data_IF_232732214976
#
_entry.id   IF_232732214976
#
_cell.length_a   1.000
_cell.length_b   1.000
_cell.length_c   1.000
_cell.angle_alpha   90.00
_cell.angle_beta   90.00
_cell.angle_gamma   90.00
#
_symmetry.space_group_name_H-M   'P 1'
#
loop_
_entity.id
_entity.type
_entity.pdbx_description
1 polymer ?
#
# COMPACT_ATOMS: atom_id res chain seq x y z
N UNK A 1 -0.22 -2.58 -15.50
CA UNK A 1 0.54 -2.78 -14.08
C UNK A 1 -0.05 -1.24 -13.45
N UNK A 2 -0.27 -1.24 -12.50
CA UNK A 2 -0.57 0.12 -11.63
C UNK A 2 1.01 0.40 -11.38
N UNK A 3 0.99 2.03 -11.00
CA UNK A 3 2.14 2.02 -10.82
C UNK A 3 2.22 2.10 -9.74
N UNK A 4 3.69 1.82 -8.75
CA UNK A 4 3.52 1.87 -7.34
C UNK A 4 3.28 3.27 -6.40
N UNK A 5 3.25 3.14 -5.50
CA UNK A 5 3.30 4.66 -4.81
C UNK A 5 4.98 5.20 -4.66
N UNK A 6 5.88 4.25 -4.61
CA UNK A 6 7.41 4.48 -4.90
C UNK A 6 7.53 5.26 -6.27
N UNK A 7 7.15 4.43 -7.07
CA UNK A 7 6.96 5.10 -8.94
C UNK A 7 6.59 6.19 -8.93
N UNK A 8 5.42 6.91 -8.41
CA UNK A 8 4.59 7.85 -8.49
C UNK A 8 5.90 8.96 -7.50
N UNK A 9 6.19 8.58 -6.73
CA UNK A 9 6.99 9.83 -5.81
C UNK A 9 8.08 10.04 -6.53
N UNK A 10 8.93 9.10 -6.94
CA UNK A 10 10.33 9.23 -7.67
C UNK A 10 10.00 9.64 -8.55
N UNK A 11 8.58 9.62 -9.77
CA UNK A 11 8.66 10.84 -10.71
C UNK A 11 8.33 12.04 -10.12
N UNK A 12 7.69 12.73 -9.71
CA UNK A 12 7.57 13.96 -9.01
C UNK A 12 9.38 14.38 -8.49
N UNK A 13 9.49 13.44 -7.82
CA UNK A 13 11.31 13.85 -7.22
C UNK A 13 11.77 14.17 -8.62
N UNK A 14 12.10 13.18 -9.69
CA UNK A 14 12.73 13.39 -11.14
C UNK A 14 11.93 14.66 -11.73
N UNK A 15 11.14 14.90 -11.94
CA UNK A 15 10.72 16.10 -12.54
C UNK A 15 10.32 17.81 -11.93
N UNK A 16 11.15 17.28 -10.56
CA UNK A 16 11.36 18.52 -9.50
C UNK A 16 9.52 19.09 -9.14
N UNK A 17 8.27 18.22 -9.04
CA UNK A 17 7.21 18.82 -8.47
C UNK A 17 7.51 18.57 -7.28
N UNK A 18 8.43 18.18 -6.45
CA UNK A 18 8.88 18.09 -4.96
C UNK A 18 10.29 17.32 -4.31
N UNK A 19 10.82 18.04 -3.88
CA UNK A 19 11.81 17.81 -3.09
C UNK A 19 12.20 16.27 -2.41
N UNK A 20 13.28 15.70 -2.41
CA UNK A 20 13.13 13.98 -2.00
C UNK A 20 13.40 14.28 -0.42
N UNK A 21 12.61 13.41 -0.05
CA UNK A 21 12.85 13.54 1.27
C UNK A 21 12.57 12.45 2.23
N UNK A 22 13.76 11.97 3.32
CA UNK A 22 13.82 10.21 3.60
C UNK A 22 13.06 10.45 4.16
N UNK A 23 12.06 11.16 5.02
CA UNK A 23 10.76 10.53 6.11
C UNK A 23 9.97 9.95 5.02
N UNK A 24 9.19 10.89 3.86
CA UNK A 24 8.12 10.01 3.15
C UNK A 24 8.65 9.02 2.41
N UNK A 25 9.66 8.87 1.74
CA UNK A 25 10.57 7.47 1.28
C UNK A 25 9.86 6.64 2.59
N UNK A 26 9.85 6.37 3.90
CA UNK A 26 9.42 5.89 4.63
C UNK A 26 8.42 5.28 4.55
N UNK A 27 7.51 6.17 3.78
CA UNK A 27 6.36 6.36 4.49
C UNK A 27 5.61 5.62 3.09
N UNK A 28 6.17 5.82 1.98
CA UNK A 28 6.14 5.70 0.44
C UNK A 28 6.47 4.27 0.75
N UNK A 29 7.07 3.35 1.17
CA UNK A 29 7.77 2.09 0.92
C UNK A 29 6.92 1.70 1.99
N UNK A 30 6.34 2.19 3.06
CA UNK A 30 5.19 1.55 4.07
C UNK A 30 3.92 1.05 3.10
N UNK A 31 3.61 2.26 2.61
CA UNK A 31 2.20 1.96 1.77
C UNK A 31 2.13 1.01 0.46
N UNK A 32 3.49 0.78 -0.10
CA UNK A 32 3.91 -0.13 -1.55
C UNK A 32 3.88 -1.46 -0.59
N UNK A 33 4.16 -1.80 0.83
CA UNK A 33 4.24 -3.06 1.12
C UNK A 33 2.51 -3.08 1.57
N UNK A 34 1.77 -2.46 2.12
CA UNK A 34 0.56 -2.16 2.47
C UNK A 34 -0.50 -2.52 1.13
N UNK A 35 -0.41 -2.16 0.34
CA UNK A 35 -0.65 -2.66 -1.07
C UNK A 35 -0.31 -3.81 -1.51
N UNK A 36 0.88 -4.61 -1.40
CA UNK A 36 1.13 -6.29 -1.36
C UNK A 36 0.37 -7.05 -0.64
N UNK A 37 0.38 -6.55 0.63
CA UNK A 37 -0.54 -7.29 1.63
C UNK A 37 -2.13 -7.43 1.46
N UNK A 38 -2.60 -6.06 0.84
CA UNK A 38 -4.29 -5.94 0.50
C UNK A 38 -4.45 -6.86 -0.63
N UNK A 39 -3.48 -7.14 -1.59
CA UNK A 39 -3.27 -7.89 -2.82
C UNK A 39 -3.45 -9.36 -2.59
N UNK A 40 -2.20 -9.34 -1.94
CA UNK A 40 -2.14 -10.93 -1.58
C UNK A 40 -3.11 -12.12 -1.02
N UNK A 41 -3.71 -11.11 0.08
CA UNK A 41 -4.93 -11.26 1.04
C UNK A 41 -6.29 -11.67 -0.10
N UNK A 42 -6.54 -10.08 -0.94
CA UNK A 42 -7.36 -10.42 -2.25
C UNK A 42 -7.52 -11.64 -2.75
N UNK A 43 -6.39 -12.05 -3.42
CA UNK A 43 -6.25 -13.35 -4.32
C UNK A 43 -6.25 -14.61 -3.70
N UNK A 44 -5.76 -14.80 -2.02
CA UNK A 44 -6.02 -15.94 -1.34
C UNK A 44 -7.58 -16.01 -0.84
N UNK A 45 -8.55 -14.86 -0.89
CA UNK A 45 -10.12 -15.33 -0.97
C UNK A 45 -10.54 -15.77 -1.85
N UNK A 46 -10.02 -15.07 -3.34
CA UNK A 46 -10.57 -15.77 -4.88
C UNK A 46 -10.28 -17.22 -4.59
N UNK A 47 -8.58 -17.89 -4.30
CA UNK A 47 -8.90 -18.97 -4.43
C UNK A 47 -9.78 -19.98 -3.28
N UNK A 48 -9.85 -19.47 -2.31
CA UNK A 48 -10.82 -20.59 -1.56
C UNK A 48 -12.01 -20.25 -1.64
N UNK A 49 -12.40 -19.31 -2.64
CA UNK A 49 -13.77 -19.19 -3.78
C UNK A 49 -13.96 -20.12 -4.63
N UNK A 50 -12.96 -20.41 -5.17
CA UNK A 50 -12.91 -21.76 -5.93
C UNK A 50 -12.42 -23.37 -4.83
N UNK A 51 -11.72 -23.36 -3.76
CA UNK A 51 -11.61 -24.17 -2.46
C UNK A 51 -12.79 -24.24 -2.13
N UNK A 52 -14.37 -23.77 -2.11
CA UNK A 52 -15.40 -24.14 -1.08
C UNK A 52 -15.58 -25.66 -1.76
N UNK A 53 -15.60 -25.77 -2.61
CA UNK A 53 -15.95 -27.65 -3.44
C UNK A 53 -15.09 -28.66 -2.47
N UNK A 54 -14.11 -28.30 -2.50
CA UNK A 54 -13.17 -28.78 -1.57
C UNK A 54 -12.60 -28.85 -0.24
N UNK A 55 -13.03 -27.80 0.82
CA UNK A 55 -12.24 -27.33 2.14
C UNK A 55 -12.84 -28.09 3.31
N UNK A 56 -12.38 -29.14 4.14
CA UNK A 56 -12.51 -29.19 5.28
C UNK A 56 -11.50 -28.29 6.07
N UNK A 57 -11.80 -27.44 7.04
CA UNK A 57 -11.49 -26.22 7.96
C UNK A 57 -11.30 -24.85 7.40
N UNK A 58 -11.53 -23.77 7.88
CA UNK A 58 -11.22 -22.45 7.82
C UNK A 58 -10.29 -22.12 8.83
N UNK A 59 -9.73 -21.61 8.54
CA UNK A 59 -8.50 -20.74 9.19
C UNK A 59 -9.29 -19.40 9.17
N UNK A 60 -9.16 -18.61 9.99
CA UNK A 60 -9.70 -17.00 10.34
C UNK A 60 -8.67 -16.50 9.97
N UNK A 61 -7.96 -16.36 8.45
CA UNK A 61 -6.96 -15.21 8.15
C UNK A 61 -7.49 -14.10 8.88
N UNK A 62 -6.66 -13.19 9.93
CA UNK A 62 -6.30 -12.04 10.24
C UNK A 62 -6.84 -10.90 9.15
N UNK A 63 -7.35 -10.22 9.84
CA UNK A 63 -7.24 -8.70 9.42
C UNK A 63 -6.24 -7.80 8.50
N UNK A 64 -6.11 -7.23 7.24
CA UNK A 64 -4.35 -6.62 7.09
C UNK A 64 -4.62 -5.54 7.89
N UNK A 65 -3.87 -4.86 8.85
CA UNK A 65 -3.42 -3.72 9.61
C UNK A 65 -3.57 -2.91 9.00
N UNK A 66 -4.12 -1.15 9.06
CA UNK A 66 -4.07 -0.23 8.38
C UNK A 66 -3.00 1.03 8.78
N UNK A 67 -2.36 1.39 7.59
CA UNK A 67 -1.19 3.10 8.06
C UNK A 67 -1.40 3.74 8.78
N UNK A 68 -1.55 4.68 9.77
CA UNK A 68 -1.60 5.27 10.11
C UNK A 68 -0.36 6.74 10.31
N UNK A 69 -0.60 7.50 9.33
CA UNK A 69 0.51 8.65 9.09
C UNK A 69 0.67 10.06 9.92
N UNK A 70 1.38 10.13 10.70
CA UNK A 70 1.38 11.47 11.66
C UNK A 70 2.60 12.01 11.47
N UNK A 71 2.62 13.20 11.68
CA UNK A 71 3.81 14.49 11.75
C UNK A 71 3.19 16.04 11.40
N UNK A 72 4.49 16.49 11.11
CA UNK A 72 4.11 18.07 11.23
C UNK A 72 3.20 18.24 10.14
N UNK A 73 2.63 20.06 10.34
CA UNK A 73 1.98 20.57 9.22
C UNK A 73 3.22 21.04 7.60
N UNK A 74 2.25 20.34 6.90
CA UNK A 74 3.13 20.72 5.34
C UNK A 74 4.31 19.86 5.22
N UNK A 75 4.36 18.47 6.06
CA UNK A 75 4.94 17.42 5.31
C UNK A 75 4.22 16.93 4.23
N UNK A 76 3.35 17.24 3.82
CA UNK A 76 3.31 16.33 2.35
C UNK A 76 2.42 14.87 2.85
N UNK A 77 1.42 14.82 3.61
CA UNK A 77 0.96 13.86 4.36
C UNK A 77 -0.56 13.50 3.06
N UNK A 78 -1.15 14.22 2.99
CA UNK A 78 -2.11 14.23 1.78
C UNK A 78 -1.68 13.79 0.72
N UNK A 79 -0.79 14.67 0.19
CA UNK A 79 0.06 14.37 -1.14
C UNK A 79 0.10 12.37 -1.03
N UNK A 80 0.48 11.98 0.21
CA UNK A 80 1.26 10.68 0.57
C UNK A 80 -0.06 9.92 0.14
N UNK A 81 -1.18 9.86 0.53
CA UNK A 81 -2.19 9.56 0.92
C UNK A 81 -3.06 9.50 -0.46
N UNK A 82 -2.95 11.00 -1.86
CA UNK A 82 -3.26 10.68 -2.52
C UNK A 82 -2.85 9.86 -3.75
N UNK A 83 -1.09 9.87 -3.51
CA UNK A 83 -0.34 8.70 -4.20
C UNK A 83 -1.10 7.55 -3.90
N UNK A 84 -1.03 6.78 -3.16
CA UNK A 84 -2.23 5.68 -2.69
C UNK A 84 -3.45 4.89 -3.39
N UNK A 85 -4.21 6.41 -3.57
CA UNK A 85 -5.44 6.13 -4.41
C UNK A 85 -5.26 5.84 -5.99
#
# INVERSE_FOLDING_TARGET
THATVRQRYDHWVDTGVIDRDRAQERVVAALDRLIDEISAKRLAHKSSALGWLFARKRETREAVKGLYIHGGVGRGKTMLMDMFF
#
